data_IF_017692236527
#
_entry.id   IF_017692236527
#
_cell.length_a   1.000
_cell.length_b   1.000
_cell.length_c   1.000
_cell.angle_alpha   90.00
_cell.angle_beta   90.00
_cell.angle_gamma   90.00
#
_symmetry.space_group_name_H-M   'P 1'
#
loop_
_entity.id
_entity.type
_entity.pdbx_description
1 polymer ?
#
# COMPACT_ATOMS: atom_id res chain seq x y z
N UNK A 1 25.18 -58.16 -26.39
CA UNK A 1 24.80 -56.94 -25.43
C UNK A 1 24.86 -56.05 -26.03
N UNK A 2 25.60 -54.93 -26.91
CA UNK A 2 25.89 -53.98 -27.57
C UNK A 2 24.47 -53.47 -28.16
N UNK A 3 23.70 -54.66 -29.07
CA UNK A 3 22.44 -54.50 -29.44
C UNK A 3 21.17 -53.40 -28.56
N UNK A 4 21.09 -53.80 -27.45
CA UNK A 4 20.13 -53.86 -26.56
C UNK A 4 20.60 -52.55 -25.68
N UNK A 5 21.52 -51.86 -25.51
CA UNK A 5 21.77 -50.61 -25.83
C UNK A 5 21.53 -49.58 -26.38
N UNK A 6 21.87 -50.10 -27.56
CA UNK A 6 21.75 -49.03 -28.65
C UNK A 6 20.08 -48.84 -28.96
N UNK A 7 19.11 -49.89 -28.40
CA UNK A 7 17.77 -49.90 -28.63
C UNK A 7 16.78 -49.24 -27.60
N UNK A 8 17.94 -49.25 -26.10
CA UNK A 8 17.44 -48.21 -25.02
C UNK A 8 17.91 -46.90 -25.12
N UNK A 9 19.37 -46.44 -25.55
CA UNK A 9 19.30 -45.12 -25.92
C UNK A 9 18.61 -44.08 -26.78
N UNK A 10 17.79 -45.04 -27.96
CA UNK A 10 17.00 -44.60 -28.84
C UNK A 10 15.81 -44.32 -28.24
N UNK A 11 15.18 -45.38 -27.05
CA UNK A 11 13.94 -45.32 -26.82
C UNK A 11 13.76 -44.07 -25.98
N UNK A 12 15.07 -43.86 -24.90
CA UNK A 12 14.97 -42.65 -24.00
C UNK A 12 15.01 -41.48 -24.80
N UNK A 13 16.03 -41.07 -25.78
CA UNK A 13 16.06 -39.87 -26.59
C UNK A 13 14.56 -40.08 -27.75
N UNK A 14 14.22 -40.67 -27.92
CA UNK A 14 12.60 -40.79 -28.60
C UNK A 14 11.48 -40.40 -27.09
N UNK A 15 11.48 -40.98 -26.19
CA UNK A 15 10.83 -40.35 -25.03
C UNK A 15 11.28 -38.52 -24.54
N UNK A 16 12.33 -38.45 -24.50
CA UNK A 16 12.90 -36.79 -24.36
C UNK A 16 12.37 -35.61 -25.43
N UNK A 17 12.58 -36.12 -26.64
CA UNK A 17 11.91 -35.34 -27.64
C UNK A 17 10.85 -35.34 -27.68
N UNK A 18 9.69 -36.01 -27.41
CA UNK A 18 8.34 -36.16 -26.90
C UNK A 18 8.16 -35.29 -25.82
N UNK A 19 8.63 -35.51 -24.58
CA UNK A 19 8.64 -34.48 -23.64
C UNK A 19 8.74 -32.87 -23.64
N UNK A 20 9.95 -33.07 -24.94
CA UNK A 20 10.13 -31.19 -24.97
C UNK A 20 9.21 -30.91 -26.27
N UNK A 21 8.27 -31.69 -26.77
CA UNK A 21 7.17 -30.95 -27.41
C UNK A 21 6.03 -30.78 -26.80
N UNK A 22 5.93 -31.17 -25.38
CA UNK A 22 4.53 -30.79 -24.39
C UNK A 22 4.70 -29.85 -24.02
N UNK A 23 5.62 -28.77 -24.46
CA UNK A 23 5.84 -27.45 -23.62
C UNK A 23 5.71 -26.09 -24.45
N UNK A 24 4.61 -26.48 -25.30
CA UNK A 24 4.79 -25.48 -26.61
C UNK A 24 2.57 -25.59 -26.89
N UNK A 25 2.13 -26.14 -25.80
CA UNK A 25 0.72 -25.48 -26.00
C UNK A 25 0.55 -24.04 -25.87
N UNK A 26 0.82 -22.85 -26.98
CA UNK A 26 0.28 -21.91 -26.75
C UNK A 26 -1.38 -21.26 -25.64
N UNK A 27 -1.06 -21.37 -24.88
CA UNK A 27 -2.67 -21.28 -24.14
C UNK A 27 -2.91 -19.79 -24.65
N UNK A 28 -4.20 -19.80 -25.71
CA UNK A 28 -5.05 -18.86 -25.92
C UNK A 28 -5.51 -18.25 -24.85
N UNK A 29 -5.81 -16.93 -24.88
CA UNK A 29 -6.33 -16.26 -23.76
C UNK A 29 -7.95 -16.66 -24.48
N UNK A 30 -8.47 -17.28 -23.15
CA UNK A 30 -9.84 -17.56 -22.59
C UNK A 30 -10.80 -16.49 -22.29
N UNK A 31 -12.14 -16.31 -22.44
CA UNK A 31 -12.98 -15.64 -21.77
C UNK A 31 -12.97 -15.48 -20.27
N UNK A 32 -12.47 -17.07 -19.55
CA UNK A 32 -12.48 -17.62 -18.42
C UNK A 32 -11.13 -16.19 -17.84
N UNK A 33 -9.87 -16.05 -18.62
CA UNK A 33 -8.85 -15.71 -18.19
C UNK A 33 -8.88 -13.90 -17.64
N UNK A 34 -9.70 -13.43 -18.72
CA UNK A 34 -10.48 -12.01 -18.59
C UNK A 34 -11.03 -11.85 -17.42
N UNK A 35 -12.16 -12.58 -17.55
CA UNK A 35 -13.00 -12.56 -16.03
C UNK A 35 -11.96 -12.42 -15.15
N UNK A 36 -10.94 -13.72 -14.75
CA UNK A 36 -10.47 -13.56 -13.67
C UNK A 36 -9.05 -12.29 -13.62
N UNK A 37 -8.31 -11.90 -14.72
CA UNK A 37 -8.24 -10.81 -14.47
C UNK A 37 -8.96 -9.68 -13.83
N UNK A 38 -10.18 -9.45 -14.64
CA UNK A 38 -10.90 -8.48 -14.23
C UNK A 38 -11.18 -8.49 -12.72
N UNK A 39 -12.02 -9.70 -12.31
CA UNK A 39 -12.39 -9.95 -11.01
C UNK A 39 -10.77 -9.50 -9.97
N UNK A 40 -9.77 -9.90 -10.29
CA UNK A 40 -8.67 -9.39 -9.52
C UNK A 40 -8.70 -8.34 -9.06
N UNK A 41 -8.54 -7.59 -10.54
CA UNK A 41 -8.39 -5.45 -10.47
C UNK A 41 -9.68 -5.43 -9.78
N UNK A 42 -10.40 -5.69 -9.99
CA UNK A 42 -11.50 -5.13 -8.44
C UNK A 42 -11.07 -5.59 -7.29
N UNK A 43 -11.27 -6.59 -7.15
CA UNK A 43 -10.82 -7.09 -6.02
C UNK A 43 -9.52 -5.93 -4.95
N UNK A 44 -8.96 -5.80 -6.03
CA UNK A 44 -7.34 -4.68 -5.73
C UNK A 44 -7.98 -3.32 -5.33
N UNK A 45 -8.96 -3.12 -6.58
CA UNK A 45 -9.70 -1.75 -6.20
C UNK A 45 -10.19 -1.71 -5.14
N UNK A 46 -10.88 -2.67 -4.55
CA UNK A 46 -11.63 -2.28 -3.36
C UNK A 46 -10.37 -2.73 -1.95
N UNK A 47 -9.42 -3.47 -1.73
CA UNK A 47 -8.62 -3.12 -1.20
C UNK A 47 -7.62 -2.06 -1.04
N UNK A 48 -7.78 -1.39 -2.08
CA UNK A 48 -6.89 -0.28 -2.00
C UNK A 48 -7.63 1.40 -1.66
N UNK A 49 -9.19 1.04 -1.86
CA UNK A 49 -9.63 1.90 -1.40
C UNK A 49 -10.10 2.09 0.19
N UNK A 50 -9.95 0.26 0.51
CA UNK A 50 -9.85 0.07 2.09
C UNK A 50 -8.52 0.70 2.90
N UNK A 51 -7.21 1.03 2.30
CA UNK A 51 -5.81 1.15 2.80
C UNK A 51 -5.98 2.54 2.88
N UNK A 52 -6.72 3.73 1.49
CA UNK A 52 -6.78 5.16 1.72
C UNK A 52 -7.85 4.91 2.92
N UNK A 53 -9.05 4.47 3.08
CA UNK A 53 -9.99 4.93 4.27
C UNK A 53 -9.46 4.83 5.25
N UNK A 54 -8.24 4.06 6.02
CA UNK A 54 -7.53 3.92 6.70
C UNK A 54 -6.15 4.97 6.86
N UNK A 55 -6.11 5.78 5.92
CA UNK A 55 -5.49 7.01 5.87
C UNK A 55 -4.36 6.29 5.88
N UNK A 56 -4.17 5.10 4.60
CA UNK A 56 -2.61 5.18 3.77
C UNK A 56 -2.44 5.76 3.17
N UNK A 57 -1.23 6.13 2.11
CA UNK A 57 -0.58 6.19 0.99
C UNK A 57 -1.16 5.19 -0.37
N UNK A 58 -1.71 5.64 -0.97
CA UNK A 58 -2.18 4.91 -1.86
C UNK A 58 -1.83 4.79 -3.11
N UNK A 59 -0.54 5.67 -3.39
CA UNK A 59 -0.81 6.46 -5.10
C UNK A 59 0.05 5.78 -6.06
N UNK A 60 0.63 4.57 -5.10
CA UNK A 60 1.81 3.69 -6.02
C UNK A 60 0.99 2.51 -6.70
N UNK A 61 -0.24 2.17 -5.81
CA UNK A 61 -1.09 1.17 -5.05
C UNK A 61 -1.96 1.59 -7.06
N UNK A 62 -2.34 2.81 -6.93
CA UNK A 62 -3.50 3.06 -7.80
C UNK A 62 -2.36 2.94 -9.79
N UNK A 63 -1.02 3.62 -9.43
CA UNK A 63 -0.37 3.64 -10.32
C UNK A 63 -0.35 2.01 -11.22
N UNK A 64 0.00 1.23 -9.88
CA UNK A 64 -0.03 -0.30 -10.33
C UNK A 64 -1.26 -1.26 -10.86
N UNK A 65 -2.60 -0.84 -10.02
CA UNK A 65 -3.83 -0.57 -11.02
C UNK A 65 -3.71 -0.64 -12.53
N UNK A 66 -3.59 0.73 -12.66
CA UNK A 66 -3.39 1.01 -13.62
C UNK A 66 -2.98 0.52 -15.40
N UNK A 67 -1.60 0.27 -14.35
CA UNK A 67 -1.03 -1.00 -15.61
C UNK A 67 -1.67 -1.76 -15.85
N UNK A 68 -2.21 -2.89 -14.89
CA UNK A 68 -3.25 -3.59 -14.48
C UNK A 68 -3.87 -3.21 -15.69
N UNK A 69 -5.09 -2.67 -15.80
CA UNK A 69 -5.78 -2.21 -16.63
C UNK A 69 -5.46 -2.08 -17.73
N UNK A 70 -4.21 -1.28 -18.22
CA UNK A 70 -3.42 -1.13 -19.23
C UNK A 70 -3.35 -2.57 -20.53
N UNK A 71 -2.67 -3.41 -19.11
CA UNK A 71 -2.27 -4.76 -19.37
C UNK A 71 -3.51 -5.64 -20.16
N UNK A 72 -4.59 -5.13 -19.49
CA UNK A 72 -6.02 -6.13 -19.99
C UNK A 72 -6.26 -5.67 -21.46
N UNK A 73 -6.38 -4.34 -21.55
CA UNK A 73 -6.60 -3.52 -22.40
C UNK A 73 -5.68 -3.96 -23.70
N UNK A 74 -4.44 -4.00 -23.50
CA UNK A 74 -3.99 -4.61 -24.87
C UNK A 74 -4.15 -6.16 -24.92
N UNK A 75 -4.49 -6.53 -23.95
CA UNK A 75 -4.45 -8.33 -24.16
C UNK A 75 -6.17 -8.75 -25.03
N UNK A 76 -6.83 -7.80 -24.96
CA UNK A 76 -8.22 -7.71 -25.20
C UNK A 76 -7.55 -7.31 -26.52
N UNK A 77 -7.02 -6.09 -27.40
CA UNK A 77 -6.68 -5.63 -28.84
C UNK A 77 -5.81 -6.53 -29.36
N UNK A 78 -4.92 -7.47 -28.43
CA UNK A 78 -3.91 -8.70 -29.21
C UNK A 78 -4.44 -10.02 -29.43
N UNK A 79 -6.13 -10.44 -28.65
CA UNK A 79 -6.43 -11.86 -28.60
C UNK A 79 -6.74 -12.49 -29.99
N UNK A 80 -6.91 -11.76 -30.95
CA UNK A 80 -7.11 -11.96 -32.16
C UNK A 80 -6.32 -12.42 -33.03
N UNK A 81 -4.49 -10.94 -32.84
CA UNK A 81 -3.59 -11.79 -33.88
C UNK A 81 -2.85 -12.51 -33.05
N UNK A 82 -2.71 -12.43 -31.86
CA UNK A 82 -1.30 -12.91 -30.81
C UNK A 82 -2.05 -13.46 -29.80
N UNK A 83 -2.93 -14.32 -29.64
CA UNK A 83 -3.41 -14.73 -28.30
C UNK A 83 -2.51 -15.29 -27.55
N UNK A 84 -1.21 -16.10 -27.60
CA UNK A 84 -0.54 -16.79 -26.71
C UNK A 84 -0.11 -15.54 -25.63
N UNK A 85 0.14 -13.84 -26.29
CA UNK A 85 0.55 -12.91 -25.82
C UNK A 85 -0.55 -12.45 -24.74
N UNK A 86 -1.58 -12.26 -25.63
CA UNK A 86 -2.94 -11.79 -24.75
C UNK A 86 -3.00 -12.33 -23.45
N UNK A 87 -2.70 -13.91 -23.43
CA UNK A 87 -2.66 -14.76 -22.42
C UNK A 87 -1.44 -14.44 -21.51
N UNK A 88 -0.20 -14.05 -21.71
CA UNK A 88 0.54 -13.75 -21.08
C UNK A 88 0.37 -12.33 -20.13
N UNK A 89 0.12 -11.67 -20.96
CA UNK A 89 -0.05 -10.12 -20.33
C UNK A 89 -1.61 -10.04 -19.53
N UNK A 90 -2.82 -10.86 -19.65
CA UNK A 90 -3.32 -11.10 -18.48
C UNK A 90 -3.15 -11.96 -17.67
N UNK A 91 -1.96 -12.72 -17.39
CA UNK A 91 -1.49 -12.90 -16.13
C UNK A 91 -0.96 -12.19 -15.24
N UNK A 92 -0.06 -11.75 -16.34
CA UNK A 92 0.85 -10.35 -15.42
C UNK A 92 -0.48 -9.05 -14.92
N UNK A 93 -1.19 -8.49 -15.55
CA UNK A 93 -2.30 -7.94 -15.14
C UNK A 93 -2.78 -8.79 -13.88
N UNK A 94 -3.18 -10.20 -13.39
CA UNK A 94 -3.88 -10.57 -12.64
C UNK A 94 -2.85 -10.79 -11.46
N UNK A 95 -1.42 -10.35 -11.66
CA UNK A 95 0.28 -11.08 -10.80
C UNK A 95 -0.22 -9.32 -9.95
N UNK A 96 0.18 -8.29 -10.99
CA UNK A 96 0.29 -7.07 -10.46
C UNK A 96 -1.25 -6.47 -9.61
N UNK A 97 -2.38 -7.05 -9.49
CA UNK A 97 -3.65 -7.01 -9.18
C UNK A 97 -3.61 -7.96 -7.68
N UNK A 98 -3.11 -9.06 -7.81
CA UNK A 98 -2.81 -9.44 -6.33
C UNK A 98 -1.78 -9.61 -5.59
N UNK A 99 -0.38 -8.73 -5.94
CA UNK A 99 0.44 -7.69 -5.34
C UNK A 99 -0.02 -6.20 -4.71
N UNK A 100 -0.76 -5.62 -5.43
CA UNK A 100 -1.62 -4.62 -5.23
C UNK A 100 -2.33 -4.97 -3.63
N UNK A 101 -3.60 -6.64 -3.29
CA UNK A 101 -4.16 -6.96 -2.76
C UNK A 101 -3.60 -6.60 -1.41
N UNK A 102 -2.04 -7.44 -1.87
CA UNK A 102 -1.37 -7.68 -0.80
C UNK A 102 -0.41 -6.61 -0.04
N UNK A 103 0.08 -5.71 -0.93
CA UNK A 103 0.44 -4.54 0.04
C UNK A 103 -0.19 -3.70 0.28
N UNK A 104 -1.88 -3.42 -0.19
CA UNK A 104 -3.31 -2.69 0.38
C UNK A 104 -3.50 -2.95 2.03
N UNK A 105 -3.05 -4.03 2.47
CA UNK A 105 -3.06 -4.31 3.54
C UNK A 105 -2.21 -4.20 4.37
N UNK A 106 -0.88 -3.93 4.06
CA UNK A 106 -0.02 -3.59 5.11
C UNK A 106 0.12 -1.51 4.76
N UNK A 107 0.02 -1.04 3.37
CA UNK A 107 -0.47 0.52 3.71
C UNK A 107 -1.36 0.57 4.38
N UNK A 108 -2.54 -0.11 4.73
CA UNK A 108 -3.90 0.28 5.60
C UNK A 108 -3.34 0.24 7.07
N UNK A 109 -2.44 -0.25 7.23
CA UNK A 109 -2.27 -0.80 8.88
C UNK A 109 -1.04 0.30 9.23
N UNK A 110 -0.27 0.94 8.20
CA UNK A 110 0.49 1.93 8.51
C UNK A 110 -0.11 3.50 8.80
N UNK A 111 -0.83 3.32 7.63
CA UNK A 111 -2.01 4.49 7.68
C UNK A 111 -2.72 5.01 8.68
N UNK A 112 -3.40 3.51 9.53
CA UNK A 112 -4.20 3.72 10.72
C UNK A 112 -3.18 4.21 11.93
N UNK A 113 -2.01 3.53 12.41
CA UNK A 113 -1.30 3.47 13.20
C UNK A 113 -0.62 5.09 13.22
N UNK A 114 -0.23 5.71 11.84
CA UNK A 114 0.00 6.91 11.64
C UNK A 114 -1.28 8.10 12.27
N UNK A 115 -2.52 7.67 11.45
CA UNK A 115 -3.78 8.14 11.96
C UNK A 115 -3.88 8.45 13.78
N UNK A 116 -3.38 7.06 14.16
CA UNK A 116 -3.61 7.09 16.03
C UNK A 116 -2.61 7.80 16.80
N UNK A 117 -1.33 7.79 15.64
CA UNK A 117 -0.28 8.63 16.66
C UNK A 117 -0.68 10.15 16.39
N UNK A 118 -1.04 11.04 15.06
CA UNK A 118 -1.69 11.74 15.17
C UNK A 118 -3.22 12.50 15.93
N UNK A 119 -3.70 11.56 16.29
CA UNK A 119 -5.16 12.10 17.56
C UNK A 119 -4.18 11.95 18.56
N UNK A 120 -3.45 10.72 19.22
CA UNK A 120 -2.53 10.84 20.66
C UNK A 120 -1.89 12.30 20.92
N UNK A 121 -1.46 12.53 19.62
CA UNK A 121 -0.71 13.67 20.06
C UNK A 121 -1.39 15.34 19.81
N UNK A 122 -2.47 15.41 19.50
CA UNK A 122 -3.69 16.20 19.31
C UNK A 122 -4.07 16.37 20.94
N UNK A 123 -4.53 15.16 21.20
CA UNK A 123 -5.31 14.95 22.64
C UNK A 123 -4.42 15.50 23.45
N UNK A 124 -3.22 14.83 23.35
CA UNK A 124 -2.05 14.98 24.43
C UNK A 124 -1.67 16.58 24.65
N UNK A 125 -1.69 17.15 23.80
CA UNK A 125 -1.37 18.77 23.21
C UNK A 125 -2.55 19.53 24.02
N UNK A 126 -3.97 19.05 23.62
CA UNK A 126 -4.97 19.82 23.85
C UNK A 126 -4.89 19.65 25.64
N UNK A 127 -4.82 18.57 26.36
CA UNK A 127 -4.75 18.34 27.52
C UNK A 127 -3.35 19.28 28.41
N UNK A 128 -2.56 19.24 27.61
CA UNK A 128 -1.37 20.44 28.27
C UNK A 128 -1.68 21.29 27.92
N UNK A 129 -2.51 22.28 27.51
CA UNK A 129 -2.83 23.52 27.12
C UNK A 129 -3.97 24.00 28.47
N UNK A 130 -5.31 22.73 28.57
CA UNK A 130 -6.10 22.73 29.59
C UNK A 130 -5.38 22.75 30.89
N UNK A 131 -4.12 22.38 31.45
CA UNK A 131 -3.44 21.83 32.44
C UNK A 131 -2.92 23.22 32.85
N UNK A 132 -2.24 23.62 32.02
CA UNK A 132 -1.48 25.26 31.87
C UNK A 132 -2.36 26.18 32.29
N UNK A 133 -3.75 26.39 31.29
CA UNK A 133 -4.79 27.36 31.55
C UNK A 133 -5.13 27.03 33.16
N UNK A 134 -5.67 26.30 33.62
CA UNK A 134 -6.14 26.13 35.07
C UNK A 134 -4.69 26.57 35.73
N UNK A 135 -3.50 26.29 35.97
CA UNK A 135 -3.06 26.51 36.48
C UNK A 135 -2.43 28.16 36.59
N UNK A 136 -2.42 28.71 35.87
CA UNK A 136 -2.75 30.25 35.10
C UNK A 136 -3.82 30.80 36.21
N UNK A 137 -4.75 29.98 36.23
CA UNK A 137 -6.47 30.82 36.45
C UNK A 137 -5.82 30.39 38.36
N UNK A 138 -5.58 29.44 38.95
CA UNK A 138 -5.09 29.49 40.21
C UNK A 138 -4.48 30.28 40.95
N UNK A 139 -3.37 30.55 40.42
CA UNK A 139 -1.62 30.70 40.49
C UNK A 139 -1.89 32.52 39.87
N UNK A 140 -2.61 32.37 38.77
CA UNK A 140 -2.13 33.95 38.45
C UNK A 140 -2.48 35.16 39.01
N UNK A 141 -3.81 34.97 39.98
CA UNK A 141 -4.37 36.10 41.05
C UNK A 141 -2.66 36.27 41.94
N UNK A 142 -2.20 35.19 42.41
CA UNK A 142 -0.85 35.34 43.62
C UNK A 142 0.28 35.93 42.83
N UNK A 143 0.54 35.28 41.73
CA UNK A 143 2.29 35.29 41.18
C UNK A 143 1.49 37.15 39.99
N UNK A 144 0.80 37.55 39.69
CA UNK A 144 0.45 38.93 39.47
C UNK A 144 0.38 40.14 41.05
N UNK A 145 0.00 39.79 42.10
CA UNK A 145 0.02 40.32 43.07
C UNK A 145 1.17 40.34 44.05
N UNK A 146 2.17 39.49 43.49
CA UNK A 146 3.53 39.55 43.75
C UNK A 146 4.33 40.68 43.05
N UNK A 147 4.31 40.48 41.25
CA UNK A 147 4.92 41.49 40.66
C UNK A 147 4.97 42.82 40.99
N UNK A 148 2.88 42.66 40.89
CA UNK A 148 2.79 44.34 41.48
C UNK A 148 3.82 44.98 42.44
N UNK A 149 3.70 44.25 43.78
CA UNK A 149 4.28 44.76 44.89
C UNK A 149 5.63 44.78 44.51
N UNK A 150 6.59 44.01 43.95
CA UNK A 150 7.70 44.40 43.38
C UNK A 150 7.91 45.89 42.66
N UNK A 151 7.12 45.80 41.67
CA UNK A 151 7.31 46.85 40.88
C UNK A 151 6.97 48.40 41.54
N UNK A 152 6.16 47.98 42.27
CA UNK A 152 6.19 49.45 43.04
C UNK A 152 6.73 49.69 44.43
N UNK A 153 7.13 48.92 44.93
CA UNK A 153 8.19 49.06 45.76
C UNK A 153 9.46 49.85 45.11
N UNK A 154 9.82 49.71 44.12
CA UNK A 154 11.68 50.39 43.55
C UNK A 154 10.77 51.54 43.00
N UNK A 155 9.41 51.96 43.04
CA UNK A 155 8.87 53.69 43.15
C UNK A 155 8.44 54.38 44.02
N UNK A 156 8.45 53.88 45.41
CA UNK A 156 8.24 54.84 46.79
C UNK A 156 8.99 54.53 47.38
N UNK A 157 10.62 54.63 47.33
CA UNK A 157 11.53 55.38 47.92
C UNK A 157 12.65 56.34 47.10
N UNK A 158 11.93 57.32 46.67
CA UNK A 158 12.62 58.61 46.87
C UNK A 158 12.61 59.53 47.70
N UNK A 159 13.45 59.38 49.06
CA UNK A 159 12.88 60.35 49.93
C UNK A 159 13.82 62.26 49.10
N UNK A 160 12.66 62.70 49.02
CA UNK A 160 13.02 64.11 48.08
C UNK A 160 13.63 65.11 49.57
N UNK A 161 15.41 65.22 49.66
CA UNK A 161 16.01 66.07 50.18
C UNK A 161 16.19 66.90 49.72
#
# INVERSE_FOLDING_TARGET
MKRLYSKVLAATLLLLVLISIQGSYSNAATAGDFSNANTAINSAFVSTYDAQQKGGNVTVLIQELNTALSLVQIAQAENMTNPSQSALDLQNATNIANLVISQSASVGQSGAAALQVKYAVSISSAVAIAVIAILIYIYGGRIYRRMWLYAYRDHVVKPSG
#
